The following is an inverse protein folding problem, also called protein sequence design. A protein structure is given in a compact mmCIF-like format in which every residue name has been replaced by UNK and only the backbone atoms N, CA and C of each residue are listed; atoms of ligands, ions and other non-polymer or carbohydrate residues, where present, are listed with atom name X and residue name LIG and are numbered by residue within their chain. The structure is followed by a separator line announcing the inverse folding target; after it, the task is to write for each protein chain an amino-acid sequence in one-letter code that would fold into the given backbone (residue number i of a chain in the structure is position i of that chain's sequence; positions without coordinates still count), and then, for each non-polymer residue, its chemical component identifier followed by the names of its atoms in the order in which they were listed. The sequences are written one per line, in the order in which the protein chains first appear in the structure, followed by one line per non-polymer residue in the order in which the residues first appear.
data_IF_844682805453
#
_entry.id   IF_844682805453
#
_cell.length_a   1.000
_cell.length_b   1.000
_cell.length_c   1.000
_cell.angle_alpha   90.00
_cell.angle_beta   90.00
_cell.angle_gamma   90.00
#
_symmetry.space_group_name_H-M   'P 1'
#
loop_
_entity.id
_entity.type
_entity.pdbx_description
1 polymer ?
#
# COMPACT_ATOMS: atom_id res chain seq x y z
N UNK A 1 -1.59 2.23 -27.14
CA UNK A 1 -2.54 1.78 -25.56
C UNK A 1 -2.34 2.91 -24.57
N UNK A 2 -1.52 4.05 -24.46
CA UNK A 2 -1.96 5.07 -23.51
C UNK A 2 -2.97 5.75 -23.47
N UNK A 3 -3.68 5.43 -24.05
CA UNK A 3 -5.02 6.08 -24.81
C UNK A 3 -6.11 5.91 -23.33
N UNK A 4 -5.87 4.70 -22.86
CA UNK A 4 -6.70 4.05 -21.71
C UNK A 4 -6.48 4.80 -20.42
N UNK A 5 -5.36 4.90 -20.45
CA UNK A 5 -4.97 5.82 -19.32
C UNK A 5 -5.20 7.67 -19.27
N UNK A 6 -5.69 8.17 -19.91
CA UNK A 6 -6.65 9.20 -20.20
C UNK A 6 -7.75 9.19 -19.77
N UNK A 7 -8.60 9.74 -18.40
CA UNK A 7 -10.00 9.82 -18.78
C UNK A 7 -10.07 11.15 -19.36
N UNK A 8 -10.65 11.49 -20.48
CA UNK A 8 -11.03 12.64 -20.70
C UNK A 8 -12.73 13.16 -20.74
N UNK A 9 -13.32 12.76 -19.72
CA UNK A 9 -14.01 13.29 -18.71
C UNK A 9 -13.81 14.95 -18.18
N UNK A 10 -14.96 15.61 -19.02
CA UNK A 10 -14.77 17.15 -17.97
C UNK A 10 -15.26 17.16 -16.59
N UNK A 11 -14.82 16.93 -15.90
CA UNK A 11 -15.13 17.00 -14.35
C UNK A 11 -13.65 16.39 -13.50
N UNK A 12 -12.95 17.57 -13.14
CA UNK A 12 -11.49 17.40 -13.08
C UNK A 12 -11.09 16.90 -11.03
N UNK A 13 -11.65 15.62 -10.75
CA UNK A 13 -11.60 14.63 -9.82
C UNK A 13 -11.78 13.36 -9.95
N UNK A 14 -9.90 13.15 -10.33
CA UNK A 14 -9.26 11.94 -10.18
C UNK A 14 -9.26 11.57 -8.94
N UNK A 15 -9.82 10.19 -9.02
CA UNK A 15 -9.81 9.16 -7.79
C UNK A 15 -8.68 8.45 -7.44
N UNK A 16 -7.63 8.64 -7.91
CA UNK A 16 -6.20 8.13 -7.96
C UNK A 16 -5.18 9.05 -6.79
N UNK A 17 -5.70 9.23 -5.92
CA UNK A 17 -5.28 9.94 -5.08
C UNK A 17 -5.38 9.63 -3.68
N UNK A 18 -3.86 9.95 -3.09
CA UNK A 18 -3.94 9.64 -1.60
C UNK A 18 -3.47 11.18 -0.72
N UNK A 19 -3.55 11.32 0.66
CA UNK A 19 -2.76 11.97 1.43
C UNK A 19 -2.24 11.59 2.87
N UNK A 20 -1.61 11.60 3.30
CA UNK A 20 -0.46 11.26 4.27
C UNK A 20 0.03 12.85 5.46
N UNK A 21 -1.03 12.97 6.17
CA UNK A 21 -0.18 13.61 7.39
C UNK A 21 0.82 13.22 8.55
N UNK A 22 1.83 13.90 8.02
CA UNK A 22 3.14 13.60 9.59
C UNK A 22 2.62 14.23 11.16
N UNK A 23 1.66 15.13 11.04
CA UNK A 23 1.49 15.69 12.34
C UNK A 23 0.12 14.96 12.70
N UNK A 24 -0.16 14.84 14.02
CA UNK A 24 -1.10 15.00 14.64
C UNK A 24 -0.92 15.33 16.03
N UNK A 25 -2.09 15.94 16.85
CA UNK A 25 -2.18 16.80 17.87
C UNK A 25 -1.04 17.65 18.31
N UNK A 26 -0.52 18.00 17.47
CA UNK A 26 0.85 19.31 18.00
C UNK A 26 1.95 18.37 17.48
N UNK A 27 2.14 17.17 17.53
CA UNK A 27 3.17 16.14 17.82
C UNK A 27 3.63 15.78 15.84
N UNK A 28 4.64 16.08 15.65
CA UNK A 28 5.35 15.28 14.78
C UNK A 28 5.47 14.20 14.51
N UNK A 29 4.92 12.73 13.74
CA UNK A 29 5.31 11.84 13.43
C UNK A 29 7.03 10.87 12.67
N UNK A 30 7.61 10.64 13.65
CA UNK A 30 8.84 9.66 12.75
C UNK A 30 8.39 9.29 11.13
N UNK A 31 9.60 9.52 9.95
CA UNK A 31 9.76 9.28 8.99
C UNK A 31 9.21 7.73 9.04
N UNK A 32 9.49 6.97 10.01
CA UNK A 32 8.61 5.49 9.68
C UNK A 32 7.59 5.18 9.79
N UNK A 33 6.89 5.93 10.99
CA UNK A 33 5.48 6.11 11.21
C UNK A 33 4.71 6.96 9.79
N UNK A 34 5.38 7.54 8.90
CA UNK A 34 4.23 8.10 8.55
C UNK A 34 4.47 7.62 7.11
N UNK A 35 5.70 6.83 7.05
CA UNK A 35 6.11 5.41 5.88
C UNK A 35 5.01 4.51 5.99
N UNK A 36 4.83 4.15 7.22
CA UNK A 36 3.60 2.70 7.86
C UNK A 36 2.16 3.39 6.81
N UNK A 37 2.13 4.84 7.55
CA UNK A 37 1.14 5.45 7.44
C UNK A 37 0.33 5.38 5.71
N UNK A 38 1.76 5.90 4.81
CA UNK A 38 1.42 5.54 3.20
C UNK A 38 1.61 4.54 2.80
N UNK A 39 2.49 3.65 3.05
CA UNK A 39 1.83 2.02 2.57
C UNK A 39 0.53 1.81 2.60
N UNK A 40 -0.09 1.97 4.40
CA UNK A 40 -1.35 2.47 4.13
C UNK A 40 -2.46 2.27 3.28
N UNK A 41 -1.97 3.64 3.09
CA UNK A 41 -2.99 4.31 1.76
C UNK A 41 -3.01 4.22 0.23
N UNK A 42 -1.20 3.66 -0.11
CA UNK A 42 -1.22 2.81 -1.25
C UNK A 42 -1.66 1.68 -1.12
N UNK A 43 -2.25 0.58 -0.13
CA UNK A 43 -2.92 -0.18 -0.84
C UNK A 43 -3.89 0.05 -0.51
N UNK A 44 -4.66 0.93 -0.19
CA UNK A 44 -5.98 1.26 -0.54
C UNK A 44 -6.17 1.77 -2.12
N UNK A 45 -5.48 2.57 -2.34
CA UNK A 45 -5.20 3.08 -3.98
C UNK A 45 -4.77 1.74 -4.93
N UNK A 46 -4.69 0.61 -4.37
CA UNK A 46 -4.01 -0.29 -4.90
C UNK A 46 -5.99 -1.57 -4.70
N UNK A 47 -6.60 -1.17 -4.07
CA UNK A 47 -7.89 -1.88 -3.92
C UNK A 47 -7.97 -2.65 -2.88
N UNK A 48 -6.80 -2.71 -1.66
CA UNK A 48 -7.09 -3.31 -0.95
C UNK A 48 -8.16 -2.91 0.66
N UNK A 49 -9.16 -4.28 1.19
CA UNK A 49 -10.02 -3.38 1.92
C UNK A 49 -8.76 -3.36 3.57
N UNK A 50 -9.29 -2.70 4.11
CA UNK A 50 -8.94 -2.89 5.91
C UNK A 50 -9.16 -4.48 6.18
N UNK A 51 -7.83 -5.36 7.29
CA UNK A 51 -7.81 -6.59 7.42
C UNK A 51 -8.70 -6.93 8.33
N UNK A 52 -9.39 -5.94 9.27
CA UNK A 52 -10.38 -5.59 10.51
C UNK A 52 -11.74 -6.59 10.09
N UNK A 53 -11.78 -6.10 8.94
CA UNK A 53 -13.17 -6.73 7.92
C UNK A 53 -13.10 -8.48 8.49
N UNK A 54 -12.39 -9.10 7.81
CA UNK A 54 -12.45 -10.59 7.29
C UNK A 54 -11.58 -10.89 8.77
N UNK A 55 -11.91 -12.16 9.35
CA UNK A 55 -11.34 -12.57 10.67
C UNK A 55 -10.22 -13.24 10.19
N UNK A 56 -9.82 -14.07 8.77
CA UNK A 56 -9.20 -15.13 8.62
C UNK A 56 -7.50 -13.82 8.51
N UNK A 57 -8.10 -12.60 8.36
CA UNK A 57 -6.60 -11.52 7.77
C UNK A 57 -6.09 -11.16 9.46
N UNK A 58 -7.25 -11.04 9.86
CA UNK A 58 -6.56 -10.17 11.60
C UNK A 58 -7.49 -11.89 12.60
N UNK A 59 -6.58 -12.70 12.67
CA UNK A 59 -6.57 -13.32 13.85
C UNK A 59 -6.38 -13.03 15.28
N UNK A 60 -7.54 -12.92 15.98
CA UNK A 60 -7.38 -12.47 17.37
C UNK A 60 -5.86 -12.92 18.20
N UNK A 61 -5.48 -11.92 18.90
CA UNK A 61 -4.05 -12.40 19.42
C UNK A 61 -2.62 -12.39 18.82
N UNK A 62 -2.88 -11.95 17.47
CA UNK A 62 -1.55 -11.52 16.79
C UNK A 62 -1.50 -9.79 16.59
N UNK A 63 -0.07 -9.85 16.02
CA UNK A 63 0.21 -8.43 15.79
C UNK A 63 -0.70 -8.06 14.13
N UNK A 64 -0.95 -6.97 14.32
CA UNK A 64 -2.58 -6.63 13.19
C UNK A 64 -1.24 -5.60 11.93
N UNK A 65 -1.86 -6.62 10.71
CA UNK A 65 -1.06 -5.68 9.38
C UNK A 65 -1.16 -4.23 9.16
N UNK A 66 -0.24 -4.09 8.56
CA UNK A 66 -0.33 -2.81 7.94
C UNK A 66 -2.00 -1.98 7.53
N UNK A 67 -2.53 -2.79 6.72
CA UNK A 67 -3.58 -2.86 6.64
C UNK A 67 -5.08 -2.81 7.36
N UNK A 68 -4.88 -2.88 9.19
CA UNK A 68 -5.42 -2.46 10.11
C UNK A 68 -6.48 -0.86 9.69
N UNK A 69 -7.61 -1.46 9.74
CA UNK A 69 -8.43 -0.69 10.37
C UNK A 69 -8.40 0.56 11.41
N UNK A 70 -7.17 0.04 12.42
CA UNK A 70 -7.00 0.08 13.86
C UNK A 70 -5.75 1.18 13.33
N UNK A 71 -6.02 2.67 13.24
CA UNK A 71 -4.73 3.88 13.39
C UNK A 71 -3.71 3.92 14.09
N UNK A 72 -4.71 3.46 15.14
CA UNK A 72 -3.52 4.08 16.70
C UNK A 72 -2.54 2.74 16.87
N UNK A 73 -2.95 1.75 16.34
CA UNK A 73 -1.71 0.87 16.10
C UNK A 73 -0.33 1.31 15.17
N UNK A 74 -1.02 1.15 13.92
CA UNK A 74 0.31 2.11 12.93
C UNK A 74 1.02 3.05 13.70
N UNK A 75 0.09 4.01 14.68
CA UNK A 75 1.05 5.08 14.98
C UNK A 75 1.73 4.69 16.81
N UNK A 76 1.41 3.98 16.95
CA UNK A 76 2.45 2.93 18.31
C UNK A 76 3.47 2.15 17.57
N UNK A 77 3.10 1.61 16.39
CA UNK A 77 4.19 0.80 15.82
C UNK A 77 3.88 -0.16 16.27
N UNK A 78 2.80 -0.51 16.83
CA UNK A 78 2.12 -2.25 17.30
C UNK A 78 1.11 -2.88 16.31
N UNK A 79 2.05 -2.97 15.08
CA UNK A 79 1.85 -3.54 13.78
C UNK A 79 3.03 -3.87 13.26
N UNK A 80 2.56 -4.76 12.56
CA UNK A 80 3.69 -5.75 11.33
C UNK A 80 3.95 -4.65 10.67
N UNK A 81 5.11 -4.53 9.77
CA UNK A 81 5.23 -4.38 8.99
C UNK A 81 5.05 -4.81 7.49
N UNK A 82 4.25 -5.77 7.31
CA UNK A 82 3.91 -6.53 6.37
C UNK A 82 2.03 -6.29 6.01
N UNK A 83 2.15 -6.91 4.94
CA UNK A 83 0.64 -7.05 4.54
C UNK A 83 -0.14 -8.15 5.06
N UNK A 84 -1.08 -8.29 4.97
CA UNK A 84 -1.72 -9.72 5.21
C UNK A 84 -2.07 -10.28 3.96
N UNK A 85 -2.35 -11.91 4.01
CA UNK A 85 -2.51 -12.01 2.54
C UNK A 85 -3.50 -12.11 2.38
N UNK A 86 -4.74 -11.72 2.65
CA UNK A 86 -5.57 -10.78 2.20
C UNK A 86 -5.34 -9.82 1.86
N UNK A 87 -5.14 -8.54 2.60
CA UNK A 87 -4.13 -7.28 1.18
C UNK A 87 -4.12 -7.52 0.28
N UNK A 88 -2.59 -8.36 0.16
CA UNK A 88 -1.92 -8.90 -0.99
C UNK A 88 -2.95 -9.72 -1.95
N UNK A 89 -3.84 -10.24 -1.92
CA UNK A 89 -4.98 -11.12 -2.95
C UNK A 89 -5.49 -9.98 -3.58
N UNK A 90 -6.35 -9.14 -3.00
CA UNK A 90 -6.89 -8.40 -3.49
C UNK A 90 -6.10 -6.92 -4.07
N UNK A 91 -5.02 -6.97 -3.08
CA UNK A 91 -4.15 -6.04 -4.63
C UNK A 91 -3.38 -6.73 -5.22
N UNK A 92 -3.27 -8.37 -5.40
CA UNK A 92 -3.09 -8.83 -6.57
C UNK A 92 -4.44 -8.50 -7.59
N UNK A 93 -5.48 -9.40 -7.50
CA UNK A 93 -6.85 -9.30 -7.99
C UNK A 93 -6.89 -7.55 -8.63
N UNK A 94 -6.61 -6.74 -8.30
CA UNK A 94 -6.81 -5.16 -8.65
C UNK A 94 -5.15 -4.95 -9.57
N UNK A 95 -4.79 -4.97 -9.46
CA UNK A 95 -3.03 -5.66 -10.34
C UNK A 95 -3.61 -6.19 -11.78
N UNK A 96 -3.77 -7.52 -11.56
CA UNK A 96 -4.38 -8.44 -12.94
C UNK A 96 -5.29 -7.61 -13.84
N UNK A 97 -6.07 -6.62 -12.95
CA UNK A 97 -6.59 -5.60 -13.97
C UNK A 97 -6.58 -4.15 -14.36
N UNK A 98 -5.72 -3.92 -13.72
CA UNK A 98 -4.93 -2.64 -14.00
C UNK A 98 -4.63 -2.50 -15.61
N UNK A 99 -4.97 -1.37 -16.43
CA UNK A 99 -4.05 -1.45 -17.92
C UNK A 99 -2.81 -0.49 -17.82
N UNK A 100 -3.31 0.49 -17.01
CA UNK A 100 -2.20 1.72 -17.27
C UNK A 100 -0.70 1.59 -16.53
N UNK A 101 -0.52 0.16 -16.12
CA UNK A 101 1.17 -0.01 -16.21
C UNK A 101 1.82 -0.11 -16.95
N UNK A 102 3.10 0.86 -16.56
CA UNK A 102 3.75 0.96 -18.06
C UNK A 102 4.58 -0.62 -17.40
N UNK A 103 4.21 -1.30 -18.31
CA UNK A 103 5.66 -2.48 -18.55
C UNK A 103 7.45 -1.86 -17.97
N UNK A 104 7.70 -2.18 -17.00
CA UNK A 104 9.17 -1.36 -16.69
C UNK A 104 9.90 -1.32 -17.62
N UNK A 105 10.72 -0.10 -18.08
CA UNK A 105 11.44 -0.62 -18.97
C UNK A 105 12.50 -0.99 -18.34
N UNK A 106 13.13 -2.34 -19.73
CA UNK A 106 14.50 -3.09 -19.50
C UNK A 106 15.17 -2.98 -18.40
N UNK A 107 15.34 -3.59 -17.32
CA UNK A 107 16.27 -3.43 -16.33
C UNK A 107 17.00 -4.60 -17.57
N UNK A 108 18.18 -3.36 -18.09
CA UNK A 108 19.32 -4.63 -18.42
C UNK A 108 19.41 -5.89 -17.63
N UNK A 109 19.69 -6.76 -18.05
CA UNK A 109 19.90 -8.11 -17.26
C UNK A 109 21.86 -7.70 -17.25
N UNK A 110 21.87 -7.16 -16.35
CA UNK A 110 23.34 -7.47 -16.13
C UNK A 110 23.73 -6.71 -14.67
N UNK A 111 23.21 -7.78 -13.32
CA UNK A 111 23.43 -7.57 -12.04
C UNK A 111 23.20 -9.21 -11.67
N UNK A 112 24.39 -10.11 -11.61
CA UNK A 112 24.66 -11.21 -11.24
C UNK A 112 23.99 -11.38 -9.64
N UNK A 113 23.44 -12.35 -9.29
CA UNK A 113 22.77 -11.86 -7.79
C UNK A 113 23.93 -13.06 -6.80
N UNK A 114 24.98 -12.39 -7.23
CA UNK A 114 26.43 -13.05 -5.90
C UNK A 114 26.88 -12.04 -5.25
N UNK A 115 26.71 -11.07 -4.93
CA UNK A 115 27.52 -10.13 -4.19
C UNK A 115 26.19 -9.40 -3.04
N UNK A 116 25.26 -10.49 -2.09
CA UNK A 116 25.05 -9.34 -0.80
C UNK A 116 25.04 -10.78 -0.50
N UNK A 117 25.95 -12.21 -0.17
CA UNK A 117 26.58 -12.78 0.51
C UNK A 117 27.58 -13.25 0.86
N UNK A 118 28.48 -12.28 0.85
CA UNK A 118 30.10 -12.62 1.10
C UNK A 118 30.75 -11.59 2.08
#
# INVERSE_FOLDING_TARGET
NDEKCQDESLQYYFRNTGVVNFHRLGENFSTSIGANVFIHEIGHSLGSTHDDKVSECNPQGHDLYLMTGKAENILLQRNSDRLSACSSREIGRNLDKVTCWNRKGKVSKDISINTIFG
#
